data_IF_906714513744
#
_entry.id   IF_906714513744
#
_cell.length_a   1.000
_cell.length_b   1.000
_cell.length_c   1.000
_cell.angle_alpha   90.00
_cell.angle_beta   90.00
_cell.angle_gamma   90.00
#
_symmetry.space_group_name_H-M   'P 1'
#
loop_
_entity.id
_entity.type
_entity.pdbx_description
1 polymer ?
#
# COMPACT_ATOMS: atom_id res chain seq x y z
N UNK A 1 5.73 -11.06 23.49
CA UNK A 1 4.52 -10.27 22.81
C UNK A 1 4.75 -10.66 21.35
N UNK A 2 3.29 -10.56 20.98
CA UNK A 2 2.58 -10.72 19.40
C UNK A 2 2.91 -9.91 18.58
N UNK A 3 3.42 -9.72 17.07
CA UNK A 3 3.31 -8.15 16.41
C UNK A 3 2.07 -8.83 15.87
N UNK A 4 2.05 -7.73 14.90
CA UNK A 4 0.85 -7.77 14.05
C UNK A 4 1.31 -8.22 13.14
N UNK A 5 1.10 -9.82 12.17
CA UNK A 5 1.60 -10.23 11.04
C UNK A 5 0.48 -9.73 9.74
N UNK A 6 1.00 -9.67 8.85
CA UNK A 6 0.11 -9.00 8.30
C UNK A 6 0.31 -10.30 6.22
N UNK A 7 -0.51 -10.45 6.01
CA UNK A 7 -0.94 -11.21 5.12
C UNK A 7 -1.37 -10.54 3.52
N UNK A 8 -0.88 -10.81 2.58
CA UNK A 8 -1.21 -10.45 1.09
C UNK A 8 -3.02 -9.97 1.12
N UNK A 9 -3.72 -11.63 1.71
CA UNK A 9 -4.98 -11.21 1.63
C UNK A 9 -5.56 -9.89 2.49
N UNK A 10 -4.78 -9.91 3.51
CA UNK A 10 -5.25 -8.89 4.54
C UNK A 10 -4.89 -7.23 3.73
N UNK A 11 -3.48 -7.16 3.08
CA UNK A 11 -3.22 -5.99 2.78
C UNK A 11 -3.86 -5.26 1.52
N UNK A 12 -3.64 -6.86 0.59
CA UNK A 12 -5.04 -6.45 -0.80
C UNK A 12 -6.42 -5.96 -0.15
N UNK A 13 -7.24 -6.75 0.70
CA UNK A 13 -8.42 -6.25 1.31
C UNK A 13 -8.39 -4.92 2.25
N UNK A 14 -7.11 -4.23 2.33
CA UNK A 14 -7.19 -3.23 3.42
C UNK A 14 -7.00 -1.82 1.85
N UNK A 15 -6.46 -2.38 1.17
CA UNK A 15 -5.99 -1.02 -0.33
C UNK A 15 -7.16 -0.84 -1.05
N UNK A 16 -7.91 -2.05 -0.86
CA UNK A 16 -9.17 -2.47 -1.76
C UNK A 16 -10.26 -1.17 -1.25
N UNK A 17 -10.85 -1.52 -0.31
CA UNK A 17 -11.30 -0.60 0.99
C UNK A 17 -11.10 0.68 1.06
N UNK A 18 -9.30 0.68 0.86
CA UNK A 18 -9.06 2.75 1.01
C UNK A 18 -9.34 3.03 -0.44
N UNK A 19 -9.09 2.16 -1.57
CA UNK A 19 -9.59 2.68 -2.83
C UNK A 19 -11.17 2.96 -3.09
N UNK A 20 -11.86 2.46 -2.60
CA UNK A 20 -13.31 2.70 -2.81
C UNK A 20 -13.75 3.83 -1.66
N UNK A 21 -12.86 4.02 -0.62
CA UNK A 21 -12.72 5.13 0.22
C UNK A 21 -12.19 6.56 -0.03
N UNK A 22 -11.68 6.27 -1.66
CA UNK A 22 -10.35 7.47 -1.42
C UNK A 22 -10.65 8.91 -1.13
N UNK A 23 -12.16 8.95 -1.90
CA UNK A 23 -12.73 10.74 -1.55
C UNK A 23 -12.89 11.07 -0.07
N UNK A 24 -12.41 10.47 1.03
CA UNK A 24 -12.64 10.39 2.11
C UNK A 24 -10.67 10.44 2.91
N UNK A 25 -10.00 10.92 1.88
CA UNK A 25 -8.52 10.68 1.99
C UNK A 25 -8.14 12.28 2.51
N UNK A 26 -7.48 12.54 3.32
CA UNK A 26 -7.64 14.01 3.35
C UNK A 26 -6.13 14.02 2.75
N UNK A 27 -5.36 15.51 3.22
CA UNK A 27 -4.22 15.73 2.82
C UNK A 27 -2.69 14.95 2.76
N UNK A 28 -2.49 14.42 1.18
CA UNK A 28 -1.14 13.79 1.22
C UNK A 28 -1.60 12.21 1.39
N UNK A 29 -3.30 12.18 0.77
CA UNK A 29 -3.68 10.46 1.37
C UNK A 29 -3.82 10.14 2.70
N UNK A 30 -3.53 10.74 3.42
CA UNK A 30 -3.86 10.10 4.61
C UNK A 30 -5.78 9.98 4.94
N UNK A 31 -5.30 8.63 5.47
CA UNK A 31 -7.33 8.34 6.09
C UNK A 31 -7.42 8.90 7.27
N UNK A 32 -8.87 9.42 8.05
CA UNK A 32 -9.00 9.72 9.22
C UNK A 32 -9.38 7.94 9.96
N UNK A 33 -9.20 8.40 11.25
CA UNK A 33 -9.34 7.40 12.22
C UNK A 33 -10.53 6.99 11.95
N UNK A 34 -11.29 7.22 12.25
CA UNK A 34 -12.58 6.94 11.59
C UNK A 34 -13.05 6.05 10.09
N UNK A 35 -12.36 6.43 9.49
CA UNK A 35 -12.65 5.66 7.74
C UNK A 35 -11.30 4.22 8.08
N UNK A 36 -10.59 4.25 8.99
CA UNK A 36 -9.64 2.82 9.31
C UNK A 36 -10.17 2.39 10.21
N UNK A 37 -11.12 2.94 11.39
CA UNK A 37 -12.00 1.87 12.56
C UNK A 37 -13.13 0.99 11.39
N UNK A 38 -13.66 1.58 10.45
CA UNK A 38 -14.63 0.99 9.35
C UNK A 38 -13.95 -0.40 8.40
N UNK A 39 -12.53 -0.38 8.30
CA UNK A 39 -11.44 -1.31 7.37
C UNK A 39 -11.63 -2.08 8.43
N UNK A 40 -11.53 -2.38 9.63
CA UNK A 40 -11.28 -3.71 10.67
C UNK A 40 -12.08 -4.68 10.25
N UNK A 41 -13.46 -4.66 10.38
CA UNK A 41 -14.04 -5.65 9.62
C UNK A 41 -13.60 -6.29 8.54
N UNK A 42 -13.36 -5.57 7.95
CA UNK A 42 -13.45 -6.21 6.60
C UNK A 42 -11.58 -6.82 6.06
N UNK A 43 -10.59 -6.51 7.15
CA UNK A 43 -9.95 -7.01 7.05
C UNK A 43 -9.78 -8.49 8.07
N UNK A 44 -10.48 -8.10 9.00
CA UNK A 44 -10.64 -9.16 10.33
C UNK A 44 -11.25 -10.99 9.63
N UNK A 45 -11.87 -10.57 8.56
CA UNK A 45 -11.93 -11.55 7.55
C UNK A 45 -11.21 -12.56 6.59
N UNK A 46 -10.16 -11.83 7.21
CA UNK A 46 -9.10 -13.09 6.36
C UNK A 46 -8.00 -12.69 7.36
N UNK A 47 -8.25 -12.36 8.70
CA UNK A 47 -7.44 -12.77 9.82
C UNK A 47 -6.61 -14.67 9.73
N UNK A 48 -5.39 -14.38 9.73
CA UNK A 48 -4.58 -15.58 10.37
C UNK A 48 -4.09 -16.07 11.28
N UNK A 49 -2.97 -14.95 11.39
CA UNK A 49 -2.29 -15.33 12.71
C UNK A 49 -1.55 -13.76 13.05
N UNK A 50 -1.04 -13.68 14.68
CA UNK A 50 -0.48 -12.51 14.77
C UNK A 50 -1.68 -11.91 15.79
N UNK A 51 -0.84 -10.75 16.43
CA UNK A 51 -2.17 -9.88 17.19
C UNK A 51 -3.01 -9.33 16.25
N UNK A 52 -4.61 -8.87 16.44
CA UNK A 52 -5.17 -8.65 16.59
C UNK A 52 -4.84 -6.98 15.53
N UNK A 53 -5.50 -6.75 14.27
CA UNK A 53 -5.20 -5.59 13.80
C UNK A 53 -6.30 -4.36 14.57
N UNK A 54 -5.52 -3.13 15.19
CA UNK A 54 -5.86 -2.04 15.24
C UNK A 54 -5.86 -0.98 14.42
N UNK A 55 -6.83 0.22 14.69
CA UNK A 55 -6.62 0.81 13.99
C UNK A 55 -5.02 2.21 14.23
N UNK A 56 -4.50 1.70 14.91
CA UNK A 56 -2.85 2.13 14.77
C UNK A 56 -1.83 1.41 14.31
N UNK A 57 -2.57 0.24 13.99
CA UNK A 57 -1.84 -0.92 13.12
C UNK A 57 -1.62 -0.65 11.71
N UNK A 58 -2.94 -0.22 11.17
CA UNK A 58 -3.56 0.38 9.52
C UNK A 58 -3.03 1.54 9.74
N UNK A 59 -2.88 2.47 10.23
CA UNK A 59 -2.45 3.59 10.34
C UNK A 59 -0.77 3.31 9.59
N UNK A 60 -0.04 2.79 10.35
CA UNK A 60 1.00 2.70 10.40
C UNK A 60 1.45 1.97 9.11
N UNK A 61 0.65 0.68 8.69
CA UNK A 61 0.71 0.16 7.36
C UNK A 61 0.67 0.60 6.27
N UNK A 62 -0.78 1.47 6.53
CA UNK A 62 -0.54 2.31 5.12
C UNK A 62 0.14 3.34 5.12
N UNK A 63 0.89 4.03 6.04
CA UNK A 63 1.99 5.06 6.19
C UNK A 63 3.09 4.31 5.20
N UNK A 64 3.61 3.13 5.38
CA UNK A 64 4.32 2.25 4.89
C UNK A 64 4.08 1.82 3.45
N UNK A 65 3.04 1.74 3.15
CA UNK A 65 2.88 1.37 2.05
C UNK A 65 2.57 2.47 1.21
N UNK A 66 2.25 3.81 1.25
CA UNK A 66 2.06 4.64 0.87
C UNK A 66 3.48 5.42 0.45
N UNK A 67 4.09 5.37 1.72
CA UNK A 67 5.82 5.78 0.87
C UNK A 67 6.27 4.92 0.28
N UNK A 68 6.58 3.65 0.04
CA UNK A 68 6.92 3.23 -0.91
C UNK A 68 6.33 3.56 -2.48
N UNK A 69 4.81 3.67 -2.62
CA UNK A 69 4.06 3.95 -3.52
C UNK A 69 4.59 5.04 -4.03
N UNK A 70 4.81 6.09 -2.97
CA UNK A 70 5.28 8.00 -3.61
C UNK A 70 6.95 7.75 -4.30
N UNK A 71 7.70 6.70 -3.97
CA UNK A 71 9.12 6.27 -4.29
C UNK A 71 8.66 5.69 -5.76
N UNK A 72 7.88 4.89 -5.99
CA UNK A 72 7.80 4.54 -7.31
C UNK A 72 7.32 5.27 -7.88
N UNK A 73 6.18 6.29 -8.13
CA UNK A 73 5.49 7.18 -8.44
C UNK A 73 6.65 8.55 -8.77
N UNK A 74 7.61 8.54 -8.07
CA UNK A 74 8.94 8.83 -8.19
C UNK A 74 9.79 8.78 -9.44
N UNK A 75 10.01 7.95 -9.03
CA UNK A 75 10.98 6.82 -10.13
C UNK A 75 10.59 6.78 -11.50
N UNK A 76 8.96 6.56 -11.86
CA UNK A 76 8.48 6.53 -12.79
C UNK A 76 7.89 7.36 -13.59
N UNK A 77 8.48 9.12 -12.82
CA UNK A 77 8.16 10.04 -13.22
C UNK A 77 9.85 10.70 -13.76
N UNK A 78 10.89 9.59 -13.51
CA UNK A 78 11.96 10.76 -13.90
C UNK A 78 12.71 10.02 -15.82
N UNK A 79 13.14 10.86 -16.41
CA UNK A 79 13.58 10.67 -17.62
C UNK A 79 14.88 9.49 -17.94
N UNK A 80 14.46 8.74 -18.72
CA UNK A 80 15.72 7.76 -18.85
C UNK A 80 15.68 6.60 -17.99
N UNK A 81 14.35 6.28 -17.46
CA UNK A 81 14.38 5.36 -16.31
C UNK A 81 12.78 3.98 -17.45
N UNK A 82 12.81 3.30 -18.29
CA UNK A 82 11.49 3.09 -18.47
C UNK A 82 10.93 1.78 -17.58
N UNK A 83 10.25 2.37 -16.84
CA UNK A 83 9.14 1.36 -15.95
C UNK A 83 7.96 0.98 -16.49
N UNK A 84 7.75 -0.49 -16.97
CA UNK A 84 6.27 -0.74 -17.36
C UNK A 84 5.27 -2.17 -16.24
N UNK A 85 4.11 -1.40 -16.06
CA UNK A 85 3.75 -2.41 -14.74
C UNK A 85 3.11 -3.67 -15.27
N UNK A 86 3.40 -4.24 -16.24
CA UNK A 86 3.35 -5.63 -17.53
C UNK A 86 4.82 -6.18 -17.14
N UNK A 87 5.64 -5.12 -17.44
CA UNK A 87 6.90 -6.14 -17.84
C UNK A 87 8.35 -5.49 -17.20
N UNK A 88 7.65 -4.47 -16.04
CA UNK A 88 8.90 -3.92 -15.34
C UNK A 88 9.96 -3.17 -15.94
N UNK A 89 11.44 -3.11 -15.64
CA UNK A 89 12.22 -1.68 -16.00
C UNK A 89 12.28 -2.09 -17.46
N UNK A 90 12.36 -3.24 -18.70
CA UNK A 90 12.39 -3.55 -19.42
C UNK A 90 13.85 -3.13 -20.26
N UNK A 91 15.37 -3.45 -18.74
CA UNK A 91 16.26 -3.75 -18.85
C UNK A 91 16.76 -4.56 -20.49
N UNK A 92 16.92 -3.78 -21.49
CA UNK A 92 17.87 -4.26 -22.34
C UNK A 92 19.26 -3.85 -22.71
N UNK A 93 20.42 -4.85 -23.28
CA UNK A 93 21.44 -4.42 -23.68
C UNK A 93 21.92 -3.17 -24.21
N UNK A 94 20.83 -2.81 -24.94
CA UNK A 94 20.79 -1.16 -25.82
C UNK A 94 20.45 -0.56 -24.56
N UNK A 95 19.55 -0.20 -23.42
CA UNK A 95 19.24 0.85 -22.62
C UNK A 95 20.14 1.27 -21.44
N UNK A 96 21.37 -0.20 -21.79
CA UNK A 96 22.42 -0.10 -20.43
C UNK A 96 23.61 0.55 -20.28
N UNK A 97 23.91 1.28 -21.53
CA UNK A 97 25.34 1.76 -21.87
C UNK A 97 24.42 3.36 -22.30
N UNK A 98 23.48 3.89 -22.24
CA UNK A 98 22.78 5.30 -21.96
C UNK A 98 22.97 6.26 -21.68
#
# INVERSE_FOLDING_TARGET
MSYAVWTLAEENAFVDFLVEHKSTAGDRGNFKASTLQQALPVIAVHYQSGAAKTVKSLQNKWASMWKTFCVVQAIKGVSGWTWDDNTGASITPDTAFS
#
